data_IF_777173833964
#
_entry.id   IF_777173833964
#
_cell.length_a   1.000
_cell.length_b   1.000
_cell.length_c   1.000
_cell.angle_alpha   90.00
_cell.angle_beta   90.00
_cell.angle_gamma   90.00
#
_symmetry.space_group_name_H-M   'P 1'
#
loop_
_entity.id
_entity.type
_entity.pdbx_description
1 polymer ?
#
# COMPACT_ATOMS: atom_id res chain seq x y z
N UNK A 1 14.15 4.59 9.56
CA UNK A 1 12.44 4.92 9.53
C UNK A 1 12.28 6.14 10.29
N UNK A 2 11.45 7.16 9.24
CA UNK A 2 10.92 8.64 9.49
C UNK A 2 9.78 8.47 10.17
N UNK A 3 8.74 7.61 9.70
CA UNK A 3 7.17 7.38 10.10
C UNK A 3 6.96 6.12 9.40
N UNK A 4 6.20 5.42 10.46
CA UNK A 4 5.14 4.68 10.35
C UNK A 4 3.63 4.38 10.76
N UNK A 5 3.03 4.01 9.96
CA UNK A 5 1.81 3.93 9.91
C UNK A 5 0.43 2.89 9.89
N UNK A 6 -0.24 2.93 10.35
CA UNK A 6 -1.29 1.79 9.86
C UNK A 6 -2.74 2.90 9.43
N UNK A 7 -3.59 1.24 8.73
CA UNK A 7 -4.60 2.00 8.78
C UNK A 7 -5.70 1.85 9.70
N UNK A 8 -6.83 3.00 10.24
CA UNK A 8 -7.36 3.42 11.20
C UNK A 8 -8.41 4.20 10.33
N UNK A 9 -9.48 2.97 10.04
CA UNK A 9 -10.56 3.16 8.70
C UNK A 9 -11.74 2.95 10.23
N UNK A 10 -11.72 3.06 11.35
CA UNK A 10 -12.70 2.98 12.61
C UNK A 10 -12.89 4.24 12.96
N UNK A 11 -11.92 4.78 13.08
CA UNK A 11 -12.00 6.75 13.14
C UNK A 11 -12.78 7.18 12.27
N UNK A 12 -12.46 6.92 10.30
CA UNK A 12 -12.33 7.15 9.65
C UNK A 12 -11.95 6.87 8.58
N UNK A 13 -13.06 6.17 7.42
CA UNK A 13 -13.12 5.55 6.36
C UNK A 13 -11.78 6.05 5.42
N UNK A 14 -11.13 7.36 5.44
CA UNK A 14 -10.37 7.51 4.40
C UNK A 14 -9.21 7.38 5.31
N UNK A 15 -8.92 7.20 6.59
CA UNK A 15 -8.06 7.03 7.33
C UNK A 15 -7.05 5.21 6.45
N UNK A 16 -6.63 5.37 5.45
CA UNK A 16 -5.99 4.06 4.83
C UNK A 16 -4.68 4.40 5.62
N UNK A 17 -3.94 2.99 5.39
CA UNK A 17 -2.37 3.12 5.92
C UNK A 17 -1.85 4.08 5.65
N UNK A 18 -1.54 4.42 3.99
CA UNK A 18 -0.56 5.19 3.48
C UNK A 18 -1.14 6.78 3.80
N UNK A 19 -3.20 7.09 4.22
CA UNK A 19 -3.18 8.55 4.27
C UNK A 19 -2.42 8.84 5.85
N UNK A 20 -2.95 7.98 6.81
CA UNK A 20 -2.73 7.34 8.23
C UNK A 20 -0.59 8.31 8.48
N UNK A 21 -0.30 7.62 7.70
CA UNK A 21 1.12 7.91 7.72
C UNK A 21 1.32 8.98 7.15
N UNK A 22 1.03 9.18 5.92
CA UNK A 22 0.98 10.70 5.39
C UNK A 22 0.91 12.27 6.32
N UNK A 23 -0.41 11.85 6.87
CA UNK A 23 -0.76 13.45 7.88
C UNK A 23 0.19 13.02 8.94
N UNK A 24 0.70 11.94 9.46
CA UNK A 24 1.55 11.70 10.97
C UNK A 24 3.13 12.63 10.33
N UNK A 25 3.40 11.99 9.11
CA UNK A 25 4.63 12.84 8.26
C UNK A 25 4.99 13.43 8.28
N UNK A 26 3.33 14.74 7.59
CA UNK A 26 3.31 16.37 7.60
C UNK A 26 3.56 16.97 8.62
N UNK A 27 3.11 16.14 9.97
CA UNK A 27 2.48 16.56 11.18
C UNK A 27 4.06 16.82 12.01
N UNK A 28 5.09 16.30 11.09
CA UNK A 28 6.92 16.41 11.98
C UNK A 28 6.73 17.76 11.58
N UNK A 29 7.68 18.26 12.50
CA UNK A 29 8.15 20.00 12.29
C UNK A 29 9.10 20.25 11.03
N UNK A 30 9.41 21.32 10.62
CA UNK A 30 9.57 21.28 9.61
C UNK A 30 11.05 20.76 9.29
N UNK A 31 11.95 20.80 10.57
CA UNK A 31 13.20 20.53 11.14
C UNK A 31 13.57 19.11 11.33
N UNK A 32 12.55 18.15 11.76
CA UNK A 32 12.34 17.07 11.54
C UNK A 32 12.05 16.33 10.37
N UNK A 33 11.48 16.68 9.53
CA UNK A 33 10.35 16.35 8.12
C UNK A 33 11.92 16.13 7.39
N UNK A 34 12.10 15.22 6.29
CA UNK A 34 13.23 15.28 5.14
C UNK A 34 11.89 15.65 4.05
N UNK A 35 12.95 15.97 3.05
CA UNK A 35 12.40 15.99 1.97
C UNK A 35 11.61 14.96 1.41
N UNK A 36 10.55 14.89 0.66
CA UNK A 36 9.78 13.71 -0.22
C UNK A 36 10.65 13.11 -1.12
N UNK A 37 11.47 13.52 -2.18
CA UNK A 37 12.38 12.57 -2.47
C UNK A 37 13.49 12.21 -2.23
N UNK A 38 13.60 12.67 -0.74
CA UNK A 38 14.91 11.57 -0.08
C UNK A 38 14.39 10.58 0.59
N UNK A 39 13.29 10.44 0.39
CA UNK A 39 12.34 9.31 1.46
C UNK A 39 11.89 8.24 0.29
N UNK A 40 12.53 7.14 0.74
CA UNK A 40 11.59 5.89 0.29
C UNK A 40 9.98 5.84 1.13
N UNK A 41 9.10 5.57 -0.02
CA UNK A 41 7.68 5.38 0.75
C UNK A 41 7.14 3.57 0.41
N UNK A 42 6.97 3.39 1.05
CA UNK A 42 6.63 1.32 1.48
C UNK A 42 5.16 1.26 1.87
N UNK A 43 4.28 0.81 1.23
CA UNK A 43 3.21 0.22 1.53
C UNK A 43 3.54 -1.10 1.39
N UNK A 44 2.30 -1.50 2.53
CA UNK A 44 2.48 -3.40 2.25
C UNK A 44 0.98 -3.68 1.08
N UNK A 45 0.38 -3.09 1.14
CA UNK A 45 -0.64 -2.76 -0.63
C UNK A 45 -0.07 -2.15 -1.62
N UNK A 46 -0.49 -2.59 -3.06
CA UNK A 46 -0.53 -1.35 -3.98
C UNK A 46 -1.82 -0.13 -3.70
N UNK A 47 -1.47 0.71 -3.24
CA UNK A 47 -1.68 1.85 -3.16
C UNK A 47 -3.34 1.93 -4.02
N UNK A 48 -4.18 2.29 -2.99
CA UNK A 48 -5.44 2.49 -4.04
C UNK A 48 -5.85 3.59 -4.64
N UNK A 49 -6.70 4.31 -5.84
CA UNK A 49 -6.73 5.05 -6.12
C UNK A 49 -7.19 6.65 -5.12
N UNK A 50 -7.75 6.56 -4.03
CA UNK A 50 -6.88 7.75 -3.32
C UNK A 50 -5.99 7.92 -2.47
N UNK A 51 -4.93 6.66 -2.09
CA UNK A 51 -3.79 6.51 -1.81
C UNK A 51 -2.44 7.11 -3.12
N UNK A 52 -2.90 6.35 -4.43
CA UNK A 52 -2.12 7.01 -5.31
C UNK A 52 -2.12 8.67 -5.15
N UNK A 53 -2.94 9.27 -5.54
CA UNK A 53 -3.49 10.68 -5.46
C UNK A 53 -2.95 11.24 -3.90
N UNK A 54 -2.83 10.60 -3.09
CA UNK A 54 -2.42 11.71 -1.80
C UNK A 54 -0.45 11.66 -1.75
N UNK A 55 -0.28 10.43 -2.67
CA UNK A 55 1.21 9.85 -2.46
C UNK A 55 1.78 10.99 -3.90
N UNK A 56 0.90 11.33 -4.68
CA UNK A 56 1.12 12.10 -5.91
C UNK A 56 1.27 13.60 -5.24
N UNK A 57 0.34 14.03 -4.13
CA UNK A 57 0.09 15.68 -3.73
C UNK A 57 1.02 15.56 -2.83
N UNK A 58 1.29 14.45 -1.73
CA UNK A 58 2.75 14.45 -0.82
C UNK A 58 4.10 15.00 -1.92
N UNK A 59 4.23 14.61 -2.97
CA UNK A 59 5.80 15.34 -4.01
C UNK A 59 6.03 13.92 -3.52
N UNK A 60 6.42 12.73 -3.55
CA UNK A 60 7.16 11.56 -3.18
C UNK A 60 7.26 11.26 -4.50
N UNK A 61 8.44 10.58 -5.18
CA UNK A 61 8.71 10.27 -6.55
C UNK A 61 8.71 8.76 -6.84
N UNK A 62 8.20 7.84 -5.43
CA UNK A 62 8.54 6.66 -5.75
C UNK A 62 7.67 6.01 -4.72
N UNK A 63 7.04 4.92 -5.16
CA UNK A 63 6.69 3.89 -3.76
C UNK A 63 6.86 2.81 -4.14
N UNK A 64 6.76 2.10 -3.22
CA UNK A 64 7.00 0.36 -2.87
C UNK A 64 6.03 -0.33 -2.43
N UNK A 65 5.53 -1.47 -3.20
CA UNK A 65 4.29 -2.09 -2.56
C UNK A 65 4.93 -3.51 -2.44
N UNK A 66 4.26 -4.27 -1.52
CA UNK A 66 4.50 -6.00 -1.22
C UNK A 66 3.34 -6.64 -1.99
N UNK A 67 2.06 -6.41 -1.87
CA UNK A 67 0.92 -7.03 -2.37
C UNK A 67 0.38 -5.87 -3.47
N UNK A 68 -0.08 -6.75 -4.87
CA UNK A 68 -0.18 -6.47 -6.00
C UNK A 68 -1.95 -6.49 -5.60
N UNK A 69 -3.27 -6.09 -6.43
CA UNK A 69 -4.36 -5.62 -6.47
C UNK A 69 -4.66 -7.20 -6.35
N UNK A 70 -4.16 -7.86 -7.42
CA UNK A 70 -4.44 -9.07 -7.56
C UNK A 70 -4.26 -9.89 -5.94
N UNK A 71 -3.41 -9.92 -5.73
CA UNK A 71 -3.63 -9.98 -4.15
C UNK A 71 -4.35 -9.84 -3.12
N UNK A 72 -4.58 -8.98 -2.99
CA UNK A 72 -5.87 -7.56 -2.36
C UNK A 72 -7.03 -8.20 -2.94
N UNK A 73 -7.63 -8.47 -3.88
CA UNK A 73 -8.80 -8.88 -4.31
C UNK A 73 -8.74 -10.60 -3.97
N UNK A 74 -8.03 -11.40 -4.45
CA UNK A 74 -7.72 -12.61 -4.04
C UNK A 74 -7.54 -13.48 -3.08
N UNK A 75 -6.50 -13.12 -2.51
CA UNK A 75 -6.12 -13.28 -1.26
C UNK A 75 -6.75 -12.58 0.13
N UNK A 76 -7.37 -11.37 -0.30
CA UNK A 76 -7.91 -10.66 1.26
C UNK A 76 -9.19 -10.64 0.73
N UNK A 77 -9.22 -10.84 -0.73
CA UNK A 77 -11.18 -10.35 -0.64
C UNK A 77 -11.82 -9.13 -0.61
N UNK A 78 -10.59 -8.51 -1.03
CA UNK A 78 -10.80 -6.94 -0.90
C UNK A 78 -10.81 -6.38 -2.67
N UNK A 79 -12.09 -6.26 -3.21
CA UNK A 79 -12.11 -6.30 -4.76
C UNK A 79 -12.42 -4.63 -4.92
N UNK A 80 -12.42 -3.79 -3.76
CA UNK A 80 -12.95 -2.36 -4.20
C UNK A 80 -12.03 -1.69 -4.58
N UNK A 81 -10.63 -2.20 -4.67
CA UNK A 81 -9.93 -0.98 -5.22
C UNK A 81 -9.69 -0.94 -6.87
N UNK A 82 -9.84 -1.78 -7.19
CA UNK A 82 -10.35 -2.74 -8.84
C UNK A 82 -11.43 -1.88 -9.35
N UNK A 83 -12.74 -2.19 -8.41
CA UNK A 83 -13.93 -1.71 -8.91
C UNK A 83 -14.00 -0.03 -8.64
N UNK A 84 -13.25 0.79 -7.85
CA UNK A 84 -13.11 2.16 -7.97
C UNK A 84 -12.39 2.61 -9.23
N UNK A 85 -11.00 1.87 -9.71
CA UNK A 85 -10.53 2.24 -10.66
C UNK A 85 -11.27 2.07 -12.19
N UNK A 86 -12.05 0.87 -12.24
CA UNK A 86 -13.12 0.70 -13.06
C UNK A 86 -14.40 1.86 -13.56
N UNK A 87 -14.95 1.29 -12.31
CA UNK A 87 -16.05 2.57 -12.19
C UNK A 87 -15.92 4.06 -12.31
N UNK A 88 -14.65 4.02 -11.29
CA UNK A 88 -14.73 6.28 -11.82
C UNK A 88 -13.65 6.44 -12.61
N UNK A 89 -12.60 5.55 -12.67
CA UNK A 89 -11.65 6.37 -13.89
C UNK A 89 -11.62 5.47 -14.76
N UNK A 90 -12.31 4.73 -15.12
CA UNK A 90 -12.50 3.64 -16.37
C UNK A 90 -11.17 3.08 -16.81
N UNK A 91 -10.28 2.62 -15.51
CA UNK A 91 -8.97 1.69 -15.94
C UNK A 91 -9.63 0.48 -15.32
N UNK A 92 -9.03 -0.57 -16.46
CA UNK A 92 -9.73 -1.77 -16.30
C UNK A 92 -7.74 -2.49 -15.53
N UNK A 93 -8.52 -3.65 -14.74
CA UNK A 93 -7.09 -4.53 -14.25
C UNK A 93 -6.22 -3.55 -13.72
N UNK A 94 -6.72 -2.47 -13.15
CA UNK A 94 -5.95 -1.72 -12.44
C UNK A 94 -4.44 -1.08 -12.93
N UNK A 95 -4.68 -1.19 -14.14
CA UNK A 95 -3.62 -0.80 -15.37
C UNK A 95 -3.54 0.48 -15.60
N UNK A 96 -3.14 1.11 -14.18
CA UNK A 96 -2.71 2.45 -14.31
C UNK A 96 -0.95 2.56 -14.31
N UNK A 97 -0.44 3.92 -15.07
CA UNK A 97 0.53 3.93 -15.08
C UNK A 97 1.40 4.13 -13.88
N UNK A 98 2.25 2.94 -14.20
CA UNK A 98 3.21 2.18 -12.66
C UNK A 98 4.47 3.21 -12.87
N UNK A 99 5.07 4.16 -13.95
CA UNK A 99 5.72 4.95 -14.27
C UNK A 99 5.34 6.13 -15.10
N UNK A 100 5.53 7.49 -14.37
CA UNK A 100 4.60 8.68 -15.13
C UNK A 100 5.50 9.29 -14.58
N UNK A 101 5.35 10.85 -15.02
CA UNK A 101 5.45 12.38 -14.81
C UNK A 101 5.93 12.24 -13.11
N UNK A 102 5.09 11.52 -12.37
CA UNK A 102 5.40 12.17 -10.55
C UNK A 102 6.48 10.98 -9.96
N UNK A 103 6.00 9.60 -10.39
CA UNK A 103 6.18 8.74 -9.47
C UNK A 103 7.20 7.40 -10.54
N UNK A 104 7.77 6.40 -10.12
CA UNK A 104 7.54 4.97 -10.05
C UNK A 104 7.10 4.32 -9.12
N UNK A 105 6.24 3.11 -9.32
CA UNK A 105 5.89 2.45 -8.04
C UNK A 105 6.64 1.04 -8.24
N UNK A 106 7.07 0.44 -7.46
CA UNK A 106 7.94 -1.15 -7.38
C UNK A 106 7.19 -1.85 -6.62
N UNK A 107 7.25 -3.26 -7.56
CA UNK A 107 6.68 -4.22 -6.80
C UNK A 107 8.17 -5.30 -6.20
N UNK A 108 7.70 -5.01 -4.70
CA UNK A 108 8.94 -5.52 -3.93
C UNK A 108 9.19 -7.13 -4.08
N UNK A 109 8.06 -8.08 -4.62
CA UNK A 109 8.32 -9.42 -4.76
C UNK A 109 9.24 -9.25 -5.82
N UNK A 110 8.73 -8.83 -7.03
CA UNK A 110 9.19 -8.87 -8.75
C UNK A 110 10.65 -8.56 -8.42
N UNK A 111 10.99 -6.96 -7.56
CA UNK A 111 12.22 -6.79 -7.45
C UNK A 111 12.93 -7.70 -6.67
N UNK A 112 12.58 -8.28 -5.77
CA UNK A 112 13.00 -9.12 -5.25
C UNK A 112 13.36 -10.35 -5.88
N UNK A 113 12.85 -11.06 -7.09
CA UNK A 113 13.04 -12.21 -7.97
C UNK A 113 13.95 -11.65 -8.63
N UNK A 114 13.96 -10.40 -8.98
CA UNK A 114 15.41 -10.13 -10.13
C UNK A 114 16.65 -9.79 -9.08
N UNK A 115 16.60 -9.86 -8.43
CA UNK A 115 17.91 -9.77 -7.47
C UNK A 115 18.75 -10.90 -6.90
N UNK A 116 19.35 -11.62 -7.69
CA UNK A 116 19.98 -12.83 -7.47
C UNK A 116 20.87 -12.51 -6.28
N UNK A 117 21.82 -13.63 -5.84
CA UNK A 117 22.94 -13.42 -5.12
C UNK A 117 22.69 -14.50 -3.64
N UNK A 118 23.71 -14.78 -2.57
CA UNK A 118 23.41 -15.27 -1.52
C UNK A 118 22.39 -15.22 -0.84
N UNK A 119 22.09 -13.98 -0.93
CA UNK A 119 20.38 -13.65 -0.13
C UNK A 119 19.28 -14.12 -0.56
N UNK A 120 19.14 -14.62 -1.72
CA UNK A 120 17.54 -15.21 -2.50
C UNK A 120 17.00 -15.62 -1.54
N UNK A 121 17.64 -17.04 -0.81
CA UNK A 121 17.04 -17.31 0.02
C UNK A 121 16.65 -16.98 1.02
N UNK A 122 17.09 -16.20 1.83
CA UNK A 122 16.67 -15.40 3.04
C UNK A 122 15.64 -14.35 3.02
N UNK A 123 15.51 -13.78 1.26
CA UNK A 123 14.45 -13.14 0.92
C UNK A 123 13.11 -14.04 0.80
N UNK A 124 13.45 -15.35 -0.11
CA UNK A 124 12.13 -15.93 -0.05
C UNK A 124 11.56 -16.10 1.02
N UNK A 125 12.05 -16.67 2.15
CA UNK A 125 11.95 -16.97 3.50
C UNK A 125 10.79 -15.79 3.95
N UNK A 126 11.74 -14.79 4.03
CA UNK A 126 11.14 -13.78 4.45
C UNK A 126 9.66 -12.85 3.55
N UNK A 127 9.90 -13.06 2.44
CA UNK A 127 8.75 -13.31 1.43
C UNK A 127 7.38 -13.98 2.08
N UNK A 128 7.31 -15.46 2.22
CA UNK A 128 6.06 -16.54 2.68
C UNK A 128 6.63 -16.07 4.26
N UNK A 129 6.96 -15.58 5.01
CA UNK A 129 6.67 -14.90 6.41
C UNK A 129 5.82 -13.97 6.27
N UNK A 130 6.10 -12.88 5.59
CA UNK A 130 4.71 -11.47 5.28
C UNK A 130 3.62 -12.26 4.99
N UNK A 131 3.65 -12.69 3.86
CA UNK A 131 2.64 -14.40 3.37
C UNK A 131 1.34 -14.58 4.53
N UNK A 132 2.09 -15.37 5.12
CA UNK A 132 1.53 -15.81 6.60
C UNK A 132 0.88 -15.36 7.50
N UNK A 133 1.49 -14.30 7.63
CA UNK A 133 1.41 -12.92 8.83
C UNK A 133 0.13 -12.16 8.47
N UNK A 134 0.05 -12.06 6.73
CA UNK A 134 -1.05 -11.22 6.31
C UNK A 134 -2.29 -12.23 6.10
N UNK A 135 -2.23 -13.57 5.40
CA UNK A 135 -2.96 -14.56 5.85
C UNK A 135 -3.82 -14.62 7.29
N UNK A 136 -3.61 -14.54 8.64
CA UNK A 136 -3.87 -14.66 9.62
C UNK A 136 -4.63 -13.42 10.13
N UNK A 137 -3.88 -12.28 9.69
CA UNK A 137 -4.88 -10.81 9.48
C UNK A 137 -5.73 -10.84 8.53
N UNK A 138 -5.90 -11.08 7.20
CA UNK A 138 -7.13 -11.02 6.56
C UNK A 138 -8.05 -12.05 7.19
N UNK A 139 -7.61 -13.15 7.68
CA UNK A 139 -8.67 -14.03 8.14
C UNK A 139 -9.67 -13.05 9.26
N UNK A 140 -8.58 -12.66 10.45
CA UNK A 140 -9.58 -11.46 11.23
C UNK A 140 -10.27 -10.70 10.89
N UNK A 141 -10.12 -9.53 9.77
CA UNK A 141 -10.65 -8.61 9.37
C UNK A 141 -11.90 -9.22 8.79
N UNK A 142 -11.39 -10.44 8.29
CA UNK A 142 -13.02 -10.98 7.33
C UNK A 142 -14.22 -11.49 8.45
N UNK A 143 -13.79 -11.80 9.93
CA UNK A 143 -14.37 -12.38 10.81
C UNK A 143 -15.16 -11.01 11.55
N UNK A 144 -13.89 -10.02 11.72
CA UNK A 144 -15.27 -8.54 12.38
C UNK A 144 -15.99 -7.75 10.93
N UNK A 145 -15.53 -8.14 9.79
CA UNK A 145 -16.05 -7.02 8.97
C UNK A 145 -17.60 -6.63 8.55
N UNK A 146 -18.50 -7.05 9.75
CA UNK A 146 -19.73 -7.29 9.90
C UNK A 146 -20.00 -6.18 10.79
N UNK A 147 -19.09 -6.16 11.56
CA UNK A 147 -19.17 -5.42 13.12
C UNK A 147 -18.84 -4.19 12.99
N UNK A 148 -18.60 -3.31 12.15
CA UNK A 148 -18.22 -2.04 11.82
C UNK A 148 -19.05 -1.66 10.40
N UNK A 149 -18.96 0.17 10.95
CA UNK A 149 -19.95 1.07 9.62
C UNK A 149 -19.21 1.13 8.60
N UNK A 150 -18.36 0.81 8.18
CA UNK A 150 -17.53 1.02 7.11
C UNK A 150 -18.18 0.99 5.69
N UNK A 151 -17.98 1.89 4.86
CA UNK A 151 -19.22 2.26 4.26
C UNK A 151 -18.93 0.89 3.02
N UNK A 152 -17.54 0.40 2.58
CA UNK A 152 -16.81 -0.44 1.98
C UNK A 152 -16.02 -1.31 2.79
N UNK A 153 -16.81 -1.81 3.89
CA UNK A 153 -16.02 -3.10 4.18
C UNK A 153 -16.15 -4.64 3.66
#
# INVERSE_FOLDING_TARGET
LVMAGTNNELENPLNHGEISTLNAFFNLSTEQRPATSDCIFVSTHEPCSLCLSAITWAGFDNFYYFFGYEDTRDAFNIPHDLKILQEVFMVDDGAYARQNAFWSAKDLIALSSSIGGADATARSKQIARIRAAYDDLSQTYQASKSDNDIPLS
#
